data_IF_794294173013
#
_entry.id   IF_794294173013
#
_cell.length_a   1.000
_cell.length_b   1.000
_cell.length_c   1.000
_cell.angle_alpha   90.00
_cell.angle_beta   90.00
_cell.angle_gamma   90.00
#
_symmetry.space_group_name_H-M   'P 1'
#
loop_
_entity.id
_entity.type
_entity.pdbx_description
1 polymer ?
#
# COMPACT_ATOMS: atom_id res chain seq x y z
N UNK A 1 1.62 1.47 29.51
CA UNK A 1 1.03 0.58 28.91
C UNK A 1 1.93 -1.13 28.46
N UNK A 2 1.14 -2.32 28.85
CA UNK A 2 1.70 -3.45 28.86
C UNK A 2 3.05 -3.77 27.75
N UNK A 3 4.21 -4.58 27.29
CA UNK A 3 4.89 -4.22 26.51
C UNK A 3 4.11 -4.50 24.86
N UNK A 4 3.34 -6.07 25.40
CA UNK A 4 2.75 -6.54 24.26
C UNK A 4 1.95 -5.78 23.43
N UNK A 5 1.41 -4.59 23.87
CA UNK A 5 0.67 -3.94 23.28
C UNK A 5 0.95 -3.24 21.95
N UNK A 6 2.23 -2.62 22.65
CA UNK A 6 3.86 -1.91 21.53
C UNK A 6 4.23 -2.97 20.02
N UNK A 7 4.49 -4.24 21.27
CA UNK A 7 5.17 -4.66 19.63
C UNK A 7 4.10 -5.59 18.65
N UNK A 8 2.26 -5.93 19.51
CA UNK A 8 1.28 -6.15 18.48
C UNK A 8 0.93 -4.84 17.55
N UNK A 9 0.98 -3.69 18.17
CA UNK A 9 0.88 -2.38 17.24
C UNK A 9 1.83 -2.66 15.95
N UNK A 10 2.82 -2.51 16.43
CA UNK A 10 4.24 -2.21 15.08
C UNK A 10 3.97 -3.51 14.61
N UNK A 11 4.16 -4.39 14.86
CA UNK A 11 3.61 -5.88 14.10
C UNK A 11 2.60 -5.53 12.89
N UNK A 12 1.27 -5.53 13.60
CA UNK A 12 -0.12 -5.22 13.13
C UNK A 12 0.45 -4.11 11.84
N UNK A 13 1.06 -2.93 12.15
CA UNK A 13 0.89 -2.06 10.90
C UNK A 13 2.35 -2.07 9.87
N UNK A 14 3.25 -2.64 10.52
CA UNK A 14 4.32 -3.45 9.62
C UNK A 14 3.95 -4.34 8.57
N UNK A 15 2.74 -5.45 9.55
CA UNK A 15 2.33 -6.44 8.38
C UNK A 15 1.21 -5.87 7.67
N UNK A 16 0.55 -5.26 7.47
CA UNK A 16 -0.39 -4.14 6.60
C UNK A 16 0.28 -3.60 5.29
N UNK A 17 1.24 -2.63 5.93
CA UNK A 17 1.95 -2.00 4.97
C UNK A 17 3.35 -2.89 4.17
N UNK A 18 3.90 -3.93 4.76
CA UNK A 18 4.26 -5.07 3.57
C UNK A 18 3.30 -5.78 3.04
N UNK A 19 2.10 -6.09 3.47
CA UNK A 19 1.04 -6.66 2.35
C UNK A 19 0.18 -6.10 0.84
N UNK A 20 0.18 -4.43 1.72
CA UNK A 20 -0.22 -3.34 0.55
C UNK A 20 1.29 -3.01 -0.36
N UNK A 21 2.35 -2.85 -0.06
CA UNK A 21 3.38 -2.50 -0.72
C UNK A 21 3.51 -4.15 -1.24
N UNK A 22 4.05 -4.93 -1.07
CA UNK A 22 4.06 -6.40 -2.10
C UNK A 22 2.92 -6.34 -2.81
N UNK A 23 1.92 -6.44 -2.74
CA UNK A 23 0.43 -6.24 -3.39
C UNK A 23 0.56 -4.90 -4.69
N UNK A 24 1.05 -3.73 -4.28
CA UNK A 24 1.59 -2.44 -5.50
C UNK A 24 3.02 -3.04 -6.38
N UNK A 25 4.00 -4.12 -5.88
CA UNK A 25 5.39 -4.27 -6.49
C UNK A 25 4.26 -5.06 -7.81
N UNK A 26 3.48 -6.26 -7.23
CA UNK A 26 3.04 -7.10 -8.20
C UNK A 26 2.18 -6.31 -9.26
N UNK A 27 1.38 -5.18 -8.78
CA UNK A 27 0.32 -4.39 -10.02
C UNK A 27 1.57 -3.26 -10.28
N UNK A 28 2.61 -3.08 -10.31
CA UNK A 28 3.04 -1.75 -10.67
C UNK A 28 2.86 -0.94 -11.96
N UNK A 29 2.19 -1.72 -13.06
CA UNK A 29 1.62 -1.07 -13.91
C UNK A 29 0.41 -0.68 -14.00
N UNK A 30 -0.20 -1.23 -12.97
CA UNK A 30 -1.34 -0.58 -12.63
C UNK A 30 -1.43 0.50 -11.65
N UNK A 31 -0.27 1.21 -11.15
CA UNK A 31 -0.13 1.99 -10.36
C UNK A 31 0.63 3.01 -11.26
N UNK A 32 1.37 3.31 -12.27
CA UNK A 32 2.18 3.47 -13.57
C UNK A 32 0.49 4.16 -14.09
N UNK A 33 -0.51 3.16 -14.57
CA UNK A 33 -1.70 4.30 -15.38
C UNK A 33 -2.72 4.67 -14.64
N UNK A 34 -2.74 4.73 -12.98
CA UNK A 34 -2.86 5.72 -12.40
C UNK A 34 -2.18 7.32 -12.92
N UNK A 35 -1.71 7.56 -12.96
CA UNK A 35 -0.58 8.77 -12.99
C UNK A 35 -0.26 9.04 -14.65
N UNK A 36 -0.68 7.97 -15.70
CA UNK A 36 -0.78 8.64 -17.00
C UNK A 36 -1.65 9.32 -17.31
N UNK A 37 -1.70 10.46 -18.27
CA UNK A 37 -2.35 11.01 -18.78
C UNK A 37 -3.28 10.99 -20.26
N UNK A 38 -2.17 9.63 -21.12
CA UNK A 38 -2.38 9.58 -22.69
C UNK A 38 -3.53 7.84 -22.21
N UNK A 39 -4.70 7.95 -23.18
CA UNK A 39 -5.27 6.87 -22.59
C UNK A 39 -4.04 5.09 -23.51
N UNK A 40 -4.66 3.97 -22.89
CA UNK A 40 -3.46 2.99 -23.67
C UNK A 40 -3.81 2.55 -24.89
N UNK A 41 -2.62 2.61 -25.56
CA UNK A 41 -2.49 2.07 -26.47
C UNK A 41 -3.14 0.50 -26.45
N UNK A 42 -3.68 -0.18 -26.66
CA UNK A 42 -4.73 -1.30 -26.22
C UNK A 42 -3.51 -2.37 -25.96
N UNK A 43 -3.71 -2.84 -24.63
CA UNK A 43 -2.95 -3.56 -23.90
C UNK A 43 -3.16 -4.45 -24.89
N UNK A 44 -2.44 -5.66 -25.66
CA UNK A 44 -2.19 -6.94 -26.41
C UNK A 44 -2.61 -7.56 -24.95
N UNK A 45 -3.36 -9.15 -25.48
CA UNK A 45 -4.00 -10.06 -24.31
C UNK A 45 -2.75 -10.45 -22.99
N UNK A 46 -3.21 -9.40 -22.23
CA UNK A 46 -2.04 -8.92 -21.03
C UNK A 46 -2.82 -9.42 -19.92
N UNK A 47 -2.63 -9.66 -18.85
CA UNK A 47 -2.78 -9.74 -17.11
C UNK A 47 -3.83 -8.65 -17.11
N UNK A 48 -5.06 -9.40 -16.53
CA UNK A 48 -6.36 -8.65 -16.27
C UNK A 48 -5.92 -7.30 -15.37
N UNK A 49 -6.03 -6.71 -15.71
CA UNK A 49 -5.68 -4.99 -14.67
C UNK A 49 -6.43 -4.90 -13.33
N UNK A 50 -6.07 -4.26 -12.42
CA UNK A 50 -6.24 -3.90 -11.85
C UNK A 50 -7.47 -2.80 -11.60
N UNK A 51 -8.67 -2.79 -10.89
CA UNK A 51 -9.52 -1.54 -10.58
C UNK A 51 -8.69 0.06 -9.90
N UNK A 52 -8.91 1.44 -11.19
CA UNK A 52 -8.16 2.25 -11.03
C UNK A 52 -8.52 2.31 -9.11
N UNK A 53 -9.81 2.32 -8.88
CA UNK A 53 -9.86 2.30 -7.13
C UNK A 53 -9.47 1.40 -6.34
N UNK A 54 -9.14 0.00 -6.54
CA UNK A 54 -8.48 -0.87 -6.03
C UNK A 54 -7.04 -0.41 -5.51
N UNK A 55 -6.23 -0.12 -7.13
CA UNK A 55 -5.25 0.48 -6.86
C UNK A 55 -4.53 2.06 -6.32
N UNK A 56 -5.57 3.02 -6.44
CA UNK A 56 -5.45 3.80 -5.37
C UNK A 56 -5.71 3.83 -3.33
N UNK A 57 -6.55 2.88 -3.31
CA UNK A 57 -7.05 2.43 -2.14
C UNK A 57 -5.70 1.94 -1.58
N UNK A 58 -4.76 0.59 -2.21
CA UNK A 58 -3.72 -0.36 -1.62
C UNK A 58 -2.44 1.08 -1.53
N UNK A 59 -2.71 2.13 -2.46
CA UNK A 59 -1.71 3.07 -2.15
C UNK A 59 -1.64 3.82 -0.86
N UNK A 60 -3.36 4.76 -0.85
CA UNK A 60 -3.46 4.93 0.24
C UNK A 60 -3.49 4.23 1.61
N UNK A 61 -3.82 2.84 1.87
CA UNK A 61 -3.47 1.72 2.53
C UNK A 61 -1.55 1.72 3.00
N UNK A 62 -0.93 1.34 1.91
CA UNK A 62 0.20 1.67 2.44
C UNK A 62 1.19 3.10 3.23
N UNK A 63 0.69 3.92 2.43
CA UNK A 63 0.82 5.23 2.77
C UNK A 63 0.43 5.49 4.22
N UNK A 64 -0.80 5.24 4.61
CA UNK A 64 -1.15 5.51 5.52
C UNK A 64 -0.11 4.59 6.98
N UNK A 65 -0.35 2.75 6.44
CA UNK A 65 0.78 2.54 7.10
C UNK A 65 2.22 2.85 7.88
N UNK A 66 3.10 3.36 6.95
CA UNK A 66 4.21 3.86 7.52
C UNK A 66 4.00 5.14 8.31
N UNK A 67 3.18 6.35 7.41
CA UNK A 67 2.60 7.81 8.38
C UNK A 67 2.32 6.74 10.33
N UNK A 68 0.87 5.85 9.85
CA UNK A 68 1.29 5.28 11.07
C UNK A 68 2.09 4.62 12.20
N UNK A 69 2.79 4.36 11.60
CA UNK A 69 4.02 3.80 12.23
C UNK A 69 5.17 4.66 12.90
N UNK A 70 5.28 6.27 11.88
CA UNK A 70 5.60 7.41 12.52
C UNK A 70 5.68 8.21 13.71
N UNK A 71 4.34 8.02 13.85
CA UNK A 71 3.18 8.54 15.04
C UNK A 71 2.95 7.47 16.06
N UNK A 72 2.81 6.38 15.64
CA UNK A 72 2.88 5.51 16.58
C UNK A 72 4.14 5.47 17.29
N UNK A 73 5.42 5.69 16.94
CA UNK A 73 6.72 5.60 17.52
C UNK A 73 7.09 6.67 18.14
N UNK A 74 6.45 8.16 17.68
CA UNK A 74 6.74 9.50 18.59
C UNK A 74 6.14 9.46 19.89
N UNK A 75 4.85 8.80 19.29
CA UNK A 75 3.91 8.96 20.81
C UNK A 75 4.49 7.68 21.65
N UNK A 76 5.49 6.79 21.38
CA UNK A 76 5.43 5.47 22.09
C UNK A 76 6.78 5.42 22.65
N UNK A 77 7.76 6.39 22.33
CA UNK A 77 9.13 6.33 22.72
C UNK A 77 8.75 7.40 24.09
#
# INVERSE_FOLDING_TARGET
MPLIYMQAGIFLIGFVTLVSGAWLLIHARDVARLFRREPDVAVGPGRKQASKATTWAMLAVFNAGWIFALIFWSLTI
#
